data_IF_675999719583
#
_entry.id   IF_675999719583
#
_cell.length_a   1.000
_cell.length_b   1.000
_cell.length_c   1.000
_cell.angle_alpha   90.00
_cell.angle_beta   90.00
_cell.angle_gamma   90.00
#
_symmetry.space_group_name_H-M   'P 1'
#
loop_
_entity.id
_entity.type
_entity.pdbx_description
1 polymer ?
#
# COMPACT_ATOMS: atom_id res chain seq x y z
N UNK A 1 33.96 -13.31 8.25
CA UNK A 1 33.29 -12.05 7.38
C UNK A 1 32.50 -11.58 7.70
N UNK A 2 32.55 -10.13 7.73
CA UNK A 2 31.48 -9.06 8.44
C UNK A 2 30.75 -8.85 7.58
N UNK A 3 29.20 -8.98 7.35
CA UNK A 3 28.61 -8.27 6.67
C UNK A 3 27.92 -7.42 7.60
N UNK A 4 27.96 -6.35 7.89
CA UNK A 4 27.19 -5.19 8.71
C UNK A 4 26.19 -4.80 7.70
N UNK A 5 24.77 -5.85 7.79
CA UNK A 5 24.26 -5.38 6.85
C UNK A 5 23.58 -3.73 7.54
N UNK A 6 23.96 -2.49 7.09
CA UNK A 6 23.30 -1.23 7.61
C UNK A 6 22.12 -1.35 7.18
N UNK A 7 20.91 -2.07 8.27
CA UNK A 7 20.04 -2.26 8.03
C UNK A 7 19.12 -0.71 8.52
N UNK A 8 18.73 -0.67 6.93
CA UNK A 8 18.00 0.83 7.58
C UNK A 8 16.66 0.46 8.58
N UNK A 9 16.37 1.34 9.81
CA UNK A 9 15.56 1.03 10.17
C UNK A 9 14.30 1.80 10.09
N UNK A 10 13.76 0.78 9.44
CA UNK A 10 12.21 0.47 8.81
C UNK A 10 11.07 1.36 9.74
N UNK A 11 11.20 1.46 11.25
CA UNK A 11 10.35 1.76 12.25
C UNK A 11 10.57 3.54 11.64
N UNK A 12 11.69 4.02 11.61
CA UNK A 12 12.18 5.36 11.44
C UNK A 12 12.35 6.03 10.09
N UNK A 13 12.54 5.44 9.43
CA UNK A 13 12.99 5.87 7.82
C UNK A 13 12.12 4.87 6.62
N UNK A 14 10.86 4.78 6.76
CA UNK A 14 10.53 3.80 5.63
C UNK A 14 9.72 4.68 4.30
N UNK A 15 10.23 4.32 3.34
CA UNK A 15 9.22 5.57 2.41
C UNK A 15 7.85 4.53 1.85
N UNK A 16 7.09 5.19 2.25
CA UNK A 16 5.68 5.06 1.35
C UNK A 16 5.30 4.34 0.45
N UNK A 17 5.76 4.39 -0.67
CA UNK A 17 5.34 3.95 -1.96
C UNK A 17 6.37 2.26 -2.29
N UNK A 18 7.66 2.54 -1.53
CA UNK A 18 8.25 1.03 -1.69
C UNK A 18 7.72 0.29 -0.54
N UNK A 19 7.82 0.76 0.46
CA UNK A 19 7.43 -0.24 1.42
C UNK A 19 6.18 -0.12 2.43
N UNK A 20 5.28 0.64 1.97
CA UNK A 20 4.00 0.24 2.84
C UNK A 20 2.99 -0.42 1.68
N UNK A 21 2.26 -1.30 2.13
CA UNK A 21 1.32 -2.04 0.83
C UNK A 21 -0.19 -1.37 1.37
N UNK A 22 -0.89 -0.95 2.30
CA UNK A 22 -2.02 0.24 2.63
C UNK A 22 -1.85 0.62 4.00
N UNK A 23 -2.53 1.79 4.42
CA UNK A 23 -2.53 2.24 5.90
C UNK A 23 -4.12 2.67 5.96
N UNK A 24 -4.12 2.57 7.17
CA UNK A 24 -5.12 2.59 7.97
C UNK A 24 -5.21 3.81 8.75
N UNK A 25 -6.14 4.74 8.63
CA UNK A 25 -6.51 5.96 9.36
C UNK A 25 -7.54 6.05 10.99
N UNK A 26 -6.89 5.44 11.74
CA UNK A 26 -7.35 5.67 13.42
C UNK A 26 -7.66 6.65 13.39
N UNK A 27 -8.16 7.02 15.23
CA UNK A 27 -8.85 7.92 15.80
C UNK A 27 -7.71 9.59 16.50
N UNK A 28 -8.03 10.21 16.41
CA UNK A 28 -7.09 11.31 17.28
C UNK A 28 -5.71 11.27 16.20
N UNK A 29 -5.69 11.46 15.24
CA UNK A 29 -4.55 11.32 14.25
C UNK A 29 -3.51 10.09 14.00
N UNK A 30 -4.49 9.04 14.86
CA UNK A 30 -3.47 8.18 14.65
C UNK A 30 -3.65 7.12 13.30
N UNK A 31 -2.09 6.80 12.47
CA UNK A 31 -2.66 6.24 11.14
C UNK A 31 -1.42 5.15 11.42
N UNK A 32 -1.99 3.46 11.26
CA UNK A 32 -1.59 2.20 11.39
C UNK A 32 -0.82 2.09 9.41
N UNK A 33 -0.03 2.15 9.50
CA UNK A 33 1.16 1.82 7.89
C UNK A 33 0.91 0.19 7.97
N UNK A 34 0.70 -0.40 6.81
CA UNK A 34 0.80 -2.01 6.96
C UNK A 34 1.76 -2.59 5.86
N UNK A 35 3.29 -2.59 6.54
CA UNK A 35 4.30 -2.78 5.33
C UNK A 35 3.80 -4.60 4.79
N UNK A 36 5.04 -5.24 4.44
CA UNK A 36 4.45 -6.38 4.10
C UNK A 36 5.05 -7.47 5.42
N UNK A 37 5.85 -7.23 6.40
CA UNK A 37 6.31 -7.94 7.35
C UNK A 37 6.18 -7.54 8.75
N UNK A 38 5.86 -6.15 8.38
CA UNK A 38 5.74 -5.39 9.64
C UNK A 38 4.58 -4.52 9.90
N UNK A 39 3.92 -3.37 10.98
CA UNK A 39 2.85 -2.62 10.94
C UNK A 39 3.59 -1.30 11.77
N UNK A 40 3.63 -0.33 11.11
CA UNK A 40 4.06 1.08 11.94
C UNK A 40 2.70 2.08 12.22
N UNK A 41 2.31 2.34 13.49
CA UNK A 41 1.52 2.99 14.30
C UNK A 41 2.33 4.68 14.35
N UNK A 42 1.81 5.80 13.66
CA UNK A 42 2.43 7.31 13.51
C UNK A 42 1.30 7.74 14.27
N UNK A 43 1.45 8.80 15.28
CA UNK A 43 0.06 10.33 15.10
C UNK A 43 0.90 10.78 13.96
N UNK A 44 0.08 11.41 13.07
CA UNK A 44 -0.02 12.26 12.56
C UNK A 44 -1.04 13.58 12.77
N UNK A 45 -0.35 14.97 11.95
CA UNK A 45 -0.96 16.03 12.21
C UNK A 45 -2.37 16.30 10.87
N UNK A 46 -3.26 17.09 11.01
CA UNK A 46 -4.33 16.88 9.93
C UNK A 46 -3.30 17.28 8.62
N UNK A 47 -2.78 18.49 8.76
CA UNK A 47 -2.18 19.10 7.47
C UNK A 47 -1.38 17.37 6.62
N UNK A 48 -0.16 16.46 7.76
CA UNK A 48 0.47 15.37 7.34
C UNK A 48 -0.63 14.20 7.05
N UNK A 49 -1.73 14.23 7.34
CA UNK A 49 -2.75 13.10 6.77
C UNK A 49 -3.25 13.55 5.82
N UNK A 50 -3.67 14.97 5.76
CA UNK A 50 -4.43 15.74 4.45
C UNK A 50 -3.10 15.33 2.86
N UNK A 51 -1.76 15.42 3.23
CA UNK A 51 -0.47 15.06 2.33
C UNK A 51 -1.05 13.59 2.35
N UNK A 52 -0.98 13.06 3.52
CA UNK A 52 -0.58 11.29 2.77
C UNK A 52 -1.73 10.63 2.08
N UNK A 53 -2.76 11.50 2.25
CA UNK A 53 -4.52 10.76 1.91
C UNK A 53 -4.46 11.61 0.34
N UNK A 54 -3.76 12.82 -0.03
CA UNK A 54 -3.56 13.39 -1.50
C UNK A 54 -2.19 12.36 -2.68
N UNK A 55 -1.50 11.35 -1.61
CA UNK A 55 -0.56 10.43 -2.70
C UNK A 55 -1.09 9.86 -3.32
N UNK A 56 -1.39 10.18 -4.60
CA UNK A 56 -2.15 9.22 -5.84
C UNK A 56 -1.32 7.84 -5.98
N UNK A 57 -0.56 7.67 -5.26
CA UNK A 57 -0.04 6.01 -5.18
C UNK A 57 -1.35 5.38 -4.25
N UNK A 58 -1.49 6.12 -3.38
CA UNK A 58 -2.75 5.57 -2.65
C UNK A 58 -4.06 5.61 -3.14
N UNK A 59 -4.85 4.80 -3.17
CA UNK A 59 -6.84 4.65 -3.52
C UNK A 59 -7.31 4.44 -2.42
N UNK A 60 -8.62 5.05 -1.99
CA UNK A 60 -9.23 5.17 -0.73
C UNK A 60 -10.40 4.21 -1.08
N UNK A 61 -10.40 2.73 -0.42
CA UNK A 61 -11.52 1.35 -0.56
C UNK A 61 -12.21 1.62 0.69
N UNK A 62 -12.24 2.49 1.83
CA UNK A 62 -13.26 2.41 2.76
C UNK A 62 -12.90 3.60 3.45
N UNK A 63 -13.66 4.08 4.10
CA UNK A 63 -13.78 5.72 5.13
C UNK A 63 -11.97 5.77 6.04
N UNK A 64 -11.08 4.97 6.06
CA UNK A 64 -10.38 5.02 6.56
C UNK A 64 -9.37 3.95 6.33
N UNK A 65 -9.10 3.78 5.25
CA UNK A 65 -8.31 2.72 4.46
C UNK A 65 -7.73 2.95 3.35
N UNK A 66 -7.04 2.90 2.64
CA UNK A 66 -6.08 3.70 1.48
C UNK A 66 -4.79 2.20 1.44
N UNK A 67 -5.04 2.04 -0.37
CA UNK A 67 -4.45 0.92 -0.71
C UNK A 67 -3.20 1.58 -1.63
N UNK A 68 -1.97 1.20 -1.68
CA UNK A 68 -0.83 1.02 -2.61
C UNK A 68 -1.34 0.66 -4.23
N UNK A 69 -1.68 1.17 -4.71
CA UNK A 69 -1.78 0.49 -6.22
C UNK A 69 -0.82 0.12 -6.82
N UNK A 70 1.05 0.06 -6.40
CA UNK A 70 1.61 -0.07 -6.92
C UNK A 70 2.27 -1.44 -6.57
N UNK A 71 1.82 -1.69 -4.84
CA UNK A 71 2.28 -2.84 -4.25
C UNK A 71 0.42 -4.03 -4.85
N UNK A 72 -0.02 -3.60 -5.48
CA UNK A 72 -1.01 -5.22 -5.67
C UNK A 72 -0.82 -5.99 -6.82
N UNK A 73 -0.85 -7.53 -6.06
CA UNK A 73 -0.27 -8.25 -6.85
C UNK A 73 -1.33 -9.09 -7.92
N UNK A 74 -2.70 -8.90 -7.00
CA UNK A 74 -3.60 -9.27 -7.86
C UNK A 74 -5.20 -9.13 -7.19
N UNK A 75 -6.64 -8.90 -7.30
CA UNK A 75 -7.70 -8.81 -7.21
C UNK A 75 -8.41 -9.86 -7.64
N UNK A 76 -9.43 -10.49 -6.61
CA UNK A 76 -9.94 -11.62 -6.96
C UNK A 76 -10.97 -10.99 -5.85
N UNK A 77 -12.30 -11.67 -6.14
CA UNK A 77 -13.27 -12.13 -5.16
C UNK A 77 -13.87 -10.98 -3.82
N UNK A 78 -13.46 -9.58 -4.02
CA UNK A 78 -13.73 -8.54 -3.34
C UNK A 78 -12.29 -8.27 -2.28
N UNK A 79 -11.45 -8.80 -2.82
CA UNK A 79 -10.02 -8.95 -2.02
C UNK A 79 -8.77 -8.39 -3.15
N UNK A 80 -7.73 -7.52 -2.10
CA UNK A 80 -6.99 -7.38 -3.04
C UNK A 80 -5.73 -7.90 -2.18
N UNK A 81 -4.81 -8.40 -2.82
CA UNK A 81 -3.88 -9.12 -2.68
C UNK A 81 -2.09 -8.61 -3.01
N UNK A 82 -1.64 -8.23 -1.75
CA UNK A 82 -0.04 -8.19 -2.15
C UNK A 82 0.89 -8.90 -2.03
N UNK A 83 1.03 -10.36 -2.25
CA UNK A 83 1.40 -11.27 -2.25
C UNK A 83 1.35 -12.51 -2.90
N UNK A 84 1.99 -13.34 -3.42
CA UNK A 84 1.72 -14.99 -4.30
C UNK A 84 1.57 -15.62 -3.52
N UNK A 85 1.42 -15.95 -1.99
CA UNK A 85 1.13 -17.20 -1.51
C UNK A 85 0.69 -16.73 -0.35
N UNK A 86 -0.21 -18.16 0.11
CA UNK A 86 -1.67 -17.86 1.29
C UNK A 86 -1.29 -17.96 2.52
N UNK A 87 0.38 -17.73 2.73
CA UNK A 87 0.68 -17.92 3.83
C UNK A 87 1.26 -16.18 4.68
N UNK A 88 1.60 -15.53 3.19
CA UNK A 88 2.27 -14.28 4.29
C UNK A 88 1.76 -13.15 3.85
N UNK A 89 1.15 -13.14 2.99
CA UNK A 89 0.24 -11.98 1.92
C UNK A 89 -0.89 -10.79 3.12
N UNK A 90 -0.63 -10.05 3.59
CA UNK A 90 -2.10 -9.14 3.97
C UNK A 90 -2.94 -8.95 2.83
N UNK A 91 -4.42 -8.73 3.14
CA UNK A 91 -5.05 -8.88 2.23
C UNK A 91 -5.94 -7.75 2.74
N UNK A 92 -6.81 -7.24 1.72
CA UNK A 92 -7.76 -5.98 2.06
C UNK A 92 -8.87 -6.27 1.01
N UNK A 93 -10.45 -6.61 2.12
CA UNK A 93 -11.16 -6.69 1.28
C UNK A 93 -12.02 -5.19 1.00
N UNK A 94 -12.46 -5.35 -0.05
CA UNK A 94 -12.76 -4.22 -1.01
C UNK A 94 -14.49 -4.35 -1.25
N UNK A 95 -15.11 -3.03 -1.28
CA UNK A 95 -16.10 -3.23 -1.75
C UNK A 95 -16.31 -2.83 -3.30
N UNK A 96 -17.29 -4.07 -3.89
CA UNK A 96 -17.58 -4.22 -5.34
C UNK A 96 -17.22 -2.80 -6.27
N UNK A 97 -17.94 -1.78 -5.78
CA UNK A 97 -17.39 -0.53 -6.57
C UNK A 97 -15.86 0.28 -6.64
N UNK A 98 -15.38 0.10 -5.60
CA UNK A 98 -14.11 0.39 -5.68
C UNK A 98 -12.68 -0.50 -5.75
N UNK A 99 -13.66 -1.82 -6.01
CA UNK A 99 -12.82 -2.87 -6.71
C UNK A 99 -12.49 -2.57 -8.17
N UNK A 100 -14.22 -2.07 -8.63
CA UNK A 100 -14.20 -2.18 -10.34
C UNK A 100 -12.86 -0.52 -10.89
N UNK A 101 -12.98 0.17 -9.62
CA UNK A 101 -11.39 0.93 -9.57
C UNK A 101 -10.39 0.59 -9.88
N UNK A 102 -10.20 -0.28 -8.86
CA UNK A 102 -8.52 -0.53 -8.57
C UNK A 102 -8.01 -1.59 -9.67
N UNK A 103 -9.16 -2.49 -10.54
CA UNK A 103 -9.40 -3.05 -11.35
C UNK A 103 -8.56 -2.49 -12.42
N UNK A 104 -9.11 -1.40 -12.81
CA UNK A 104 -8.83 0.03 -13.88
C UNK A 104 -7.26 0.01 -13.99
N UNK A 105 -7.44 1.06 -12.56
CA UNK A 105 -6.13 1.32 -12.37
C UNK A 105 -4.88 0.21 -11.70
N UNK A 106 -4.70 -0.67 -11.72
CA UNK A 106 -4.24 -2.13 -11.63
C UNK A 106 -3.65 -2.51 -13.27
N UNK A 107 -4.58 -2.76 -13.81
CA UNK A 107 -4.66 -3.06 -15.55
C UNK A 107 -3.97 -1.71 -16.21
N UNK A 108 -4.14 -0.30 -16.14
CA UNK A 108 -3.45 0.66 -16.98
C UNK A 108 -1.98 0.65 -15.74
N UNK A 109 -1.56 0.44 -14.92
CA UNK A 109 -0.81 0.47 -14.47
C UNK A 109 0.59 -1.05 -15.05
N UNK A 110 -0.05 -2.25 -15.50
CA UNK A 110 0.64 -3.30 -15.77
C UNK A 110 0.65 -3.04 -17.78
N UNK A 111 0.12 -2.04 -17.91
CA UNK A 111 0.42 -1.87 -19.56
C UNK A 111 1.20 -0.70 -19.47
N UNK A 112 1.60 0.26 -18.63
CA UNK A 112 2.34 1.14 -18.76
C UNK A 112 3.93 0.37 -17.96
N UNK A 113 3.57 -0.86 -17.63
CA UNK A 113 5.03 -1.34 -17.35
C UNK A 113 5.64 -1.87 -18.09
N UNK A 114 4.78 -2.76 -19.06
CA UNK A 114 5.08 -3.37 -20.99
C UNK A 114 5.52 -2.30 -21.98
N UNK A 115 4.70 -1.44 -21.94
CA UNK A 115 5.00 -0.23 -22.56
C UNK A 115 6.56 0.16 -22.75
N UNK A 116 6.66 0.14 -20.86
CA UNK A 116 8.62 0.81 -21.06
C UNK A 116 9.52 -0.73 -20.84
N UNK A 117 8.71 -1.67 -21.38
CA UNK A 117 9.96 -2.88 -21.34
C UNK A 117 10.47 -3.09 -22.77
N UNK A 118 9.61 -2.86 -23.76
CA UNK A 118 9.46 -2.13 -25.70
C UNK A 118 11.03 -1.26 -25.19
N UNK A 119 11.91 -1.82 -26.50
CA UNK A 119 13.25 -0.97 -26.51
C UNK A 119 12.91 -0.16 -27.73
#
# INVERSE_FOLDING_TARGET
MNTTLSGRNVYEDFELESDVLYFKLGTLGLVSFHGRNYNIKKRMTAEQIQQLTANSSFYPVNTNCYINIGKIKSIAGGVVYFGSEYHESKQVPVPRRKQYVLQQLFTQREINNELRITP
#
